data_IF_487896193093
#
_entry.id   IF_487896193093
#
_cell.length_a   1.000
_cell.length_b   1.000
_cell.length_c   1.000
_cell.angle_alpha   90.00
_cell.angle_beta   90.00
_cell.angle_gamma   90.00
#
_symmetry.space_group_name_H-M   'P 1'
#
loop_
_entity.id
_entity.type
_entity.pdbx_description
1 polymer ?
#
# COMPACT_ATOMS: atom_id res chain seq x y z
N UNK A 1 -1.02 21.57 10.62
CA UNK A 1 -0.35 20.55 11.34
C UNK A 1 -1.57 19.60 11.01
N UNK A 2 -1.59 17.69 10.16
CA UNK A 2 -2.51 17.59 9.97
C UNK A 2 -2.54 16.08 11.35
N UNK A 3 -3.73 15.47 11.53
CA UNK A 3 -3.56 14.61 12.71
C UNK A 3 -3.89 13.52 12.15
N UNK A 4 -3.92 12.41 11.89
CA UNK A 4 -3.95 10.56 11.59
C UNK A 4 -4.47 9.63 12.84
N UNK A 5 -5.44 9.44 12.97
CA UNK A 5 -5.69 8.41 13.31
C UNK A 5 -6.15 6.90 12.94
N UNK A 6 -5.68 6.12 12.93
CA UNK A 6 -5.14 4.65 12.44
C UNK A 6 -5.59 3.82 13.35
N UNK A 7 -6.91 2.78 13.24
CA UNK A 7 -7.40 1.82 13.77
C UNK A 7 -7.33 0.34 13.38
N UNK A 8 -6.42 -0.44 14.60
CA UNK A 8 -7.04 -2.21 13.56
C UNK A 8 -8.07 -2.14 14.44
N UNK A 9 -9.05 -2.54 13.01
CA UNK A 9 -10.77 -2.87 13.23
C UNK A 9 -11.01 -4.38 14.02
N UNK A 10 -9.83 -5.13 13.43
CA UNK A 10 -9.97 -6.51 13.85
C UNK A 10 -9.93 -6.67 15.59
N UNK A 11 -8.85 -5.85 16.17
CA UNK A 11 -8.28 -5.67 17.61
C UNK A 11 -9.65 -5.62 18.21
N UNK A 12 -9.99 -4.57 17.79
CA UNK A 12 -10.95 -3.78 18.71
C UNK A 12 -12.06 -4.02 18.53
N UNK A 13 -12.46 -4.96 17.32
CA UNK A 13 -13.95 -6.22 17.41
C UNK A 13 -13.45 -7.79 18.16
N UNK A 14 -12.41 -7.42 18.59
CA UNK A 14 -12.13 -9.30 18.89
C UNK A 14 -12.41 -8.59 20.82
N UNK A 15 -11.87 -7.19 21.09
CA UNK A 15 -12.75 -7.03 22.37
C UNK A 15 -13.39 -7.16 22.80
N UNK A 16 -14.36 -6.23 21.53
CA UNK A 16 -15.82 -6.08 22.10
C UNK A 16 -16.72 -7.35 22.18
N UNK A 17 -16.64 -8.12 21.01
CA UNK A 17 -16.87 -9.54 21.02
C UNK A 17 -16.36 -10.53 21.72
N UNK A 18 -15.46 -10.21 22.60
CA UNK A 18 -14.62 -11.28 23.66
C UNK A 18 -14.07 -12.52 22.88
N UNK A 19 -13.78 -12.21 21.65
CA UNK A 19 -13.13 -13.51 21.50
C UNK A 19 -11.34 -13.24 21.00
N UNK A 20 -10.76 -14.57 21.43
CA UNK A 20 -8.95 -14.51 21.63
C UNK A 20 -8.55 -14.26 20.19
N UNK A 21 -9.79 -15.32 19.16
CA UNK A 21 -8.70 -15.25 17.64
C UNK A 21 -9.41 -14.37 16.62
N UNK A 22 -8.66 -13.84 15.74
CA UNK A 22 -9.36 -12.59 14.81
C UNK A 22 -10.26 -13.56 13.70
N UNK A 23 -10.01 -14.91 13.75
CA UNK A 23 -10.78 -16.24 12.81
C UNK A 23 -12.17 -16.29 13.65
N UNK A 24 -12.23 -16.24 14.78
CA UNK A 24 -13.82 -16.17 15.49
C UNK A 24 -14.58 -15.18 16.29
N UNK A 25 -13.92 -14.22 15.54
CA UNK A 25 -14.55 -13.26 14.89
C UNK A 25 -16.06 -13.42 14.00
N UNK A 26 -17.36 -12.60 14.43
CA UNK A 26 -18.40 -12.99 13.67
C UNK A 26 -18.40 -11.85 12.77
N UNK A 27 -18.29 -12.36 11.13
CA UNK A 27 -17.88 -10.57 10.33
C UNK A 27 -19.06 -10.65 10.18
N UNK A 28 -20.25 -11.27 9.77
CA UNK A 28 -22.04 -10.93 9.64
C UNK A 28 -23.18 -12.08 10.66
N UNK A 29 -23.94 -11.39 11.35
CA UNK A 29 -25.16 -12.13 11.69
C UNK A 29 -26.38 -12.05 11.14
N UNK A 30 -27.07 -13.24 10.20
CA UNK A 30 -28.00 -12.73 9.30
C UNK A 30 -29.17 -14.20 8.99
N UNK A 31 -29.91 -14.07 8.71
CA UNK A 31 -30.82 -15.27 8.36
C UNK A 31 -30.31 -16.88 8.13
N UNK A 32 -29.25 -16.96 7.40
CA UNK A 32 -28.29 -17.42 7.01
C UNK A 32 -27.23 -18.54 8.26
N UNK A 33 -27.63 -17.78 9.43
CA UNK A 33 -26.35 -17.84 10.68
C UNK A 33 -25.72 -16.55 10.39
N UNK A 34 -24.42 -17.15 11.53
CA UNK A 34 -23.36 -16.64 11.59
C UNK A 34 -22.29 -16.28 10.62
N UNK A 35 -21.75 -15.65 10.06
CA UNK A 35 -20.34 -15.82 9.27
C UNK A 35 -19.17 -15.44 10.00
N UNK A 36 -18.23 -16.37 10.35
CA UNK A 36 -17.23 -15.56 11.01
C UNK A 36 -16.18 -15.11 10.10
N UNK A 37 -15.10 -14.28 10.89
CA UNK A 37 -13.71 -13.58 9.68
C UNK A 37 -12.80 -15.12 9.22
N UNK A 38 -13.59 -15.70 9.98
CA UNK A 38 -12.27 -17.49 9.58
C UNK A 38 -12.65 -17.87 7.97
N UNK A 39 -14.28 -17.74 8.51
CA UNK A 39 -14.51 -18.21 6.84
C UNK A 39 -14.59 -17.28 5.56
N UNK A 40 -14.46 -16.38 5.85
CA UNK A 40 -14.28 -15.31 4.81
C UNK A 40 -12.58 -15.16 4.43
N UNK A 41 -11.76 -14.94 5.30
CA UNK A 41 -10.35 -14.71 5.19
C UNK A 41 -8.85 -15.73 5.58
N UNK A 42 -9.48 -17.26 6.10
CA UNK A 42 -8.41 -18.16 6.52
C UNK A 42 -8.33 -18.59 5.38
N UNK A 43 -8.41 -19.02 4.40
CA UNK A 43 -8.17 -19.63 2.86
C UNK A 43 -7.49 -18.21 2.50
N UNK A 44 -7.72 -17.04 2.48
CA UNK A 44 -7.01 -15.97 1.76
C UNK A 44 -5.72 -15.63 2.40
N UNK A 45 -5.39 -15.94 3.91
CA UNK A 45 -4.23 -15.65 4.35
C UNK A 45 -3.38 -16.73 4.59
N UNK A 46 -3.76 -18.03 4.26
CA UNK A 46 -2.78 -19.09 4.02
C UNK A 46 -2.13 -19.04 2.48
N UNK A 47 -3.06 -19.03 1.22
CA UNK A 47 -2.74 -19.34 0.01
C UNK A 47 -1.75 -17.82 -0.11
N UNK A 48 -1.88 -16.43 0.61
CA UNK A 48 -1.09 -15.60 0.55
C UNK A 48 0.22 -15.76 1.32
N UNK A 49 -0.40 -15.68 2.52
CA UNK A 49 1.09 -16.36 2.99
C UNK A 49 2.22 -17.19 2.20
N UNK A 50 1.32 -18.52 1.57
CA UNK A 50 2.25 -19.10 0.86
C UNK A 50 2.69 -18.79 -0.14
N UNK A 51 1.85 -17.74 -0.82
CA UNK A 51 2.25 -16.91 -2.18
C UNK A 51 4.00 -16.21 -1.73
N UNK A 52 3.44 -14.98 -0.90
CA UNK A 52 4.43 -13.88 -0.50
C UNK A 52 5.98 -14.95 -0.01
N UNK A 53 6.40 -16.04 0.66
CA UNK A 53 6.78 -16.66 1.65
C UNK A 53 7.59 -17.82 0.86
N UNK A 54 7.02 -18.37 -0.38
CA UNK A 54 7.72 -19.44 -1.16
C UNK A 54 7.54 -19.74 -2.70
N UNK A 55 6.59 -19.25 -3.09
CA UNK A 55 5.76 -18.48 -4.81
C UNK A 55 6.29 -18.00 -5.43
N UNK A 56 6.18 -16.42 -5.19
CA UNK A 56 6.90 -15.84 -5.71
C UNK A 56 7.61 -15.25 -5.87
N UNK A 57 7.65 -14.72 -7.57
CA UNK A 57 8.84 -14.80 -8.44
C UNK A 57 9.67 -13.75 -8.33
N UNK A 58 10.57 -13.77 -8.05
CA UNK A 58 11.60 -12.81 -7.68
C UNK A 58 11.90 -12.02 -8.89
N UNK A 59 12.64 -12.74 -9.75
CA UNK A 59 13.09 -12.12 -10.85
C UNK A 59 12.19 -10.67 -11.37
N UNK A 60 10.87 -11.51 -11.52
CA UNK A 60 9.86 -10.79 -11.68
C UNK A 60 9.23 -9.56 -11.55
N UNK A 61 9.45 -9.69 -9.80
CA UNK A 61 9.46 -8.98 -8.60
C UNK A 61 10.09 -7.40 -8.90
N UNK A 62 11.76 -8.30 -8.96
CA UNK A 62 12.95 -7.09 -9.39
C UNK A 62 12.32 -6.10 -10.61
N UNK A 63 12.08 -7.30 -11.47
CA UNK A 63 11.60 -6.37 -12.93
C UNK A 63 10.24 -5.37 -13.06
N UNK A 64 9.31 -5.45 -12.17
CA UNK A 64 8.11 -4.61 -11.60
C UNK A 64 8.79 -3.59 -10.89
N UNK A 65 9.71 -4.15 -9.87
CA UNK A 65 9.89 -2.59 -9.23
C UNK A 65 10.65 -1.85 -10.04
N UNK A 66 11.49 -2.18 -11.06
CA UNK A 66 12.14 -0.94 -11.72
C UNK A 66 11.38 -0.52 -13.40
N UNK A 67 10.53 -1.01 -13.64
CA UNK A 67 9.68 -0.89 -14.78
C UNK A 67 8.35 0.31 -13.79
N UNK A 68 8.14 0.33 -12.49
CA UNK A 68 7.15 1.04 -11.86
C UNK A 68 8.25 2.01 -11.27
N UNK A 69 9.39 2.30 -11.51
CA UNK A 69 10.13 2.99 -10.72
C UNK A 69 10.30 4.01 -12.27
N UNK A 70 11.08 3.38 -13.30
CA UNK A 70 11.27 3.82 -14.90
C UNK A 70 9.19 4.95 -15.06
N UNK A 71 8.39 4.14 -15.09
CA UNK A 71 7.45 4.83 -15.73
C UNK A 71 7.02 6.02 -14.67
N UNK A 72 6.73 5.99 -13.39
CA UNK A 72 6.75 7.34 -12.31
C UNK A 72 8.04 8.18 -12.38
N UNK A 73 9.01 8.15 -12.83
CA UNK A 73 10.16 8.98 -13.01
C UNK A 73 9.81 9.68 -14.64
N UNK A 74 9.48 8.75 -15.55
CA UNK A 74 8.99 9.57 -16.57
C UNK A 74 7.82 10.00 -17.07
N UNK A 75 6.85 9.89 -16.16
CA UNK A 75 5.40 10.54 -15.92
C UNK A 75 6.16 11.96 -15.39
N UNK A 76 6.49 11.70 -14.17
CA UNK A 76 7.08 13.34 -13.54
C UNK A 76 8.24 14.30 -14.79
N UNK A 77 8.60 13.91 -15.36
CA UNK A 77 9.69 14.11 -16.62
C UNK A 77 8.86 14.65 -17.28
N UNK A 78 7.65 14.65 -17.76
CA UNK A 78 6.19 15.39 -18.86
C UNK A 78 6.84 17.03 -18.87
N UNK A 79 6.65 17.74 -19.96
CA UNK A 79 6.34 18.44 -19.26
C UNK A 79 5.16 19.17 -19.19
N UNK A 80 3.92 18.92 -18.83
CA UNK A 80 2.83 19.00 -17.96
C UNK A 80 3.24 17.12 -16.94
N UNK A 81 3.62 17.26 -15.73
CA UNK A 81 4.43 16.42 -14.94
C UNK A 81 2.02 15.56 -14.35
N UNK A 82 2.38 14.58 -14.58
CA UNK A 82 1.26 13.65 -14.31
C UNK A 82 1.74 12.98 -12.58
N UNK A 83 1.52 13.78 -11.78
CA UNK A 83 1.86 13.11 -10.22
C UNK A 83 0.78 12.36 -9.52
N UNK A 84 -0.60 12.50 -9.97
CA UNK A 84 -1.33 11.56 -9.55
C UNK A 84 -1.00 9.44 -10.18
N UNK A 85 -1.27 9.61 -11.74
CA UNK A 85 -0.40 8.61 -12.28
C UNK A 85 0.70 7.95 -11.64
N UNK A 86 1.83 8.89 -11.50
CA UNK A 86 3.02 8.95 -10.80
C UNK A 86 2.83 8.25 -9.23
N UNK A 87 2.40 8.98 -8.53
CA UNK A 87 1.98 7.82 -7.00
C UNK A 87 1.22 6.54 -7.14
N UNK A 88 0.36 6.41 -7.94
CA UNK A 88 -0.01 4.85 -8.32
C UNK A 88 1.22 4.03 -8.53
N UNK A 89 2.45 4.49 -9.51
CA UNK A 89 3.04 3.60 -9.59
C UNK A 89 4.06 3.13 -8.64
N UNK A 90 4.80 4.24 -7.74
CA UNK A 90 4.93 4.81 -6.73
C UNK A 90 4.27 3.49 -5.72
N UNK A 91 3.06 3.09 -5.33
CA UNK A 91 2.54 2.42 -4.76
C UNK A 91 2.61 0.96 -5.12
N UNK A 92 2.86 0.49 -6.52
CA UNK A 92 2.77 -0.77 -7.33
C UNK A 92 4.33 -0.95 -6.61
N UNK A 93 5.49 -0.32 -6.87
CA UNK A 93 6.67 -0.25 -6.61
C UNK A 93 6.89 -0.87 -5.03
N UNK A 94 6.09 -0.61 -4.35
CA UNK A 94 6.38 -0.34 -2.92
C UNK A 94 5.79 -1.56 -2.30
N UNK A 95 4.93 -2.14 -3.00
CA UNK A 95 4.05 -3.45 -2.95
C UNK A 95 5.15 -4.77 -3.49
N UNK A 96 5.40 -4.24 -5.08
CA UNK A 96 6.68 -5.62 -5.29
C UNK A 96 7.90 -5.20 -4.26
N UNK A 97 8.03 -4.29 -3.92
CA UNK A 97 9.47 -4.65 -2.61
C UNK A 97 8.78 -4.96 -1.41
N UNK A 98 7.78 -4.94 -0.91
CA UNK A 98 7.34 -5.59 0.36
C UNK A 98 7.22 -7.08 0.20
N UNK A 99 6.84 -7.43 -1.00
CA UNK A 99 7.04 -9.08 -1.79
C UNK A 99 8.05 -9.60 -1.69
N UNK A 100 9.28 -8.97 -2.18
CA UNK A 100 10.87 -9.18 -2.37
C UNK A 100 11.09 -9.27 -0.66
N UNK A 101 10.55 -8.25 0.07
CA UNK A 101 11.49 -8.47 1.63
C UNK A 101 10.79 -9.78 2.20
N UNK A 102 9.37 -10.13 2.07
CA UNK A 102 8.78 -11.26 2.53
C UNK A 102 9.77 -12.77 1.75
N UNK A 103 10.18 -12.38 0.43
CA UNK A 103 10.78 -14.04 -0.17
C UNK A 103 12.10 -13.53 0.92
N UNK A 104 12.42 -13.10 1.43
CA UNK A 104 13.86 -12.35 1.79
C UNK A 104 14.72 -12.44 0.46
N UNK A 105 14.33 -11.58 -0.69
CA UNK A 105 15.51 -11.64 -1.78
C UNK A 105 16.35 -10.88 -1.40
N UNK A 106 15.94 -9.89 -0.39
CA UNK A 106 16.96 -8.51 -0.69
C UNK A 106 17.27 -8.52 0.75
N UNK A 107 19.20 -8.37 0.71
CA UNK A 107 19.90 -7.79 2.02
C UNK A 107 19.42 -6.44 2.74
N UNK A 108 19.84 -6.45 3.88
CA UNK A 108 19.69 -5.27 4.69
C UNK A 108 20.17 -4.49 3.99
N UNK A 109 21.27 -4.22 3.83
CA UNK A 109 21.93 -3.10 2.67
C UNK A 109 21.48 -2.41 1.52
N UNK A 110 20.84 -3.57 0.98
CA UNK A 110 19.66 -3.59 -0.37
C UNK A 110 18.30 -2.93 -0.06
N UNK A 111 17.77 -2.98 1.02
CA UNK A 111 16.49 -2.65 1.81
C UNK A 111 16.17 -1.38 2.00
N UNK A 112 17.81 -1.20 2.46
CA UNK A 112 17.51 0.62 2.81
C UNK A 112 18.03 1.64 1.20
N UNK A 113 18.82 0.83 0.73
CA UNK A 113 18.50 1.24 -0.82
C UNK A 113 17.11 1.32 -1.77
N UNK A 114 16.47 0.49 -1.53
CA UNK A 114 14.97 0.07 -2.33
C UNK A 114 13.94 1.76 -1.08
N UNK A 115 14.31 1.33 0.06
CA UNK A 115 13.44 2.39 0.62
C UNK A 115 14.10 3.93 0.35
N UNK A 116 14.73 4.20 -0.06
CA UNK A 116 15.93 5.31 -0.15
C UNK A 116 14.94 5.83 -1.93
N UNK A 117 15.09 4.82 -2.40
CA UNK A 117 14.33 5.01 -4.21
C UNK A 117 13.08 5.07 -4.08
N UNK A 118 12.24 4.38 -3.20
CA UNK A 118 10.65 5.10 -3.14
C UNK A 118 10.77 6.09 -2.34
N UNK A 119 11.35 6.51 -1.41
CA UNK A 119 11.33 7.56 -0.88
C UNK A 119 11.58 9.02 -1.55
N UNK A 120 12.64 8.78 -2.38
CA UNK A 120 13.15 9.85 -3.47
C UNK A 120 12.06 10.12 -4.59
N UNK A 121 11.54 9.38 -4.94
CA UNK A 121 9.90 9.46 -5.66
C UNK A 121 8.79 9.75 -5.24
N UNK A 122 8.22 9.60 -4.19
CA UNK A 122 7.75 9.79 -3.07
C UNK A 122 7.86 11.08 -2.99
N UNK A 123 9.01 12.02 -2.84
CA UNK A 123 9.17 13.34 -2.63
C UNK A 123 8.43 14.35 -3.47
N UNK A 124 9.06 13.35 -4.72
CA UNK A 124 8.97 14.02 -6.06
C UNK A 124 7.53 14.34 -6.72
N UNK A 125 6.88 13.10 -6.43
CA UNK A 125 5.75 13.59 -6.45
C UNK A 125 4.56 14.01 -5.32
N UNK A 126 5.19 14.41 -4.73
CA UNK A 126 4.62 15.49 -3.27
C UNK A 126 4.48 17.02 -4.10
N UNK A 127 6.21 17.09 -4.43
CA UNK A 127 6.37 18.31 -5.11
C UNK A 127 5.56 18.54 -6.44
N UNK A 128 5.48 17.81 -7.44
CA UNK A 128 4.78 17.88 -9.11
C UNK A 128 3.31 18.21 -8.11
N UNK A 129 2.65 17.07 -7.12
CA UNK A 129 1.43 17.50 -6.85
C UNK A 129 1.06 19.04 -6.47
N UNK A 130 1.73 19.35 -5.51
CA UNK A 130 1.62 20.77 -4.71
C UNK A 130 2.04 21.45 -6.32
N UNK A 131 2.81 21.53 -6.93
CA UNK A 131 2.95 22.69 -7.76
C UNK A 131 2.00 22.68 -8.67
N UNK A 132 1.06 21.48 -8.91
CA UNK A 132 0.21 21.67 -10.12
C UNK A 132 -1.22 22.31 -9.40
N UNK A 133 -1.21 21.87 -7.69
CA UNK A 133 -2.64 22.64 -6.72
C UNK A 133 -1.99 24.18 -6.76
N UNK A 134 -1.09 24.40 -7.11
CA UNK A 134 -0.82 25.97 -6.44
C UNK A 134 -1.00 26.54 -8.25
N UNK A 135 -0.64 25.86 -9.34
CA UNK A 135 -1.03 26.63 -10.75
C UNK A 135 -2.74 26.96 -10.56
N UNK A 136 -3.33 25.49 -9.90
CA UNK A 136 -5.04 26.11 -10.25
C UNK A 136 -5.43 26.92 -8.96
N UNK A 137 -4.49 27.70 -8.12
CA UNK A 137 -4.86 28.66 -6.77
C UNK A 137 -5.61 28.13 -5.81
N UNK A 138 -4.94 26.37 -5.45
CA UNK A 138 -5.16 25.99 -4.46
C UNK A 138 -6.84 25.65 -4.40
N UNK A 139 -7.72 25.29 -4.68
CA UNK A 139 -9.57 25.45 -5.40
C UNK A 139 -9.71 24.48 -4.00
N UNK A 140 -9.27 23.70 -2.96
CA UNK A 140 -9.81 22.93 -1.85
C UNK A 140 -9.28 23.71 -0.71
N UNK A 141 -8.77 24.58 -0.70
CA UNK A 141 -8.11 25.66 0.49
C UNK A 141 -8.77 26.71 0.79
N UNK A 142 -9.88 26.99 -0.42
CA UNK A 142 -10.86 28.56 -0.44
C UNK A 142 -12.20 27.94 1.17
N UNK A 143 -11.61 28.75 1.61
CA UNK A 143 -12.62 29.25 3.39
C UNK A 143 -13.69 29.58 2.97
N UNK A 144 -14.10 30.29 1.72
CA UNK A 144 -15.71 31.01 1.72
C UNK A 144 -16.43 30.34 1.32
N UNK A 145 -16.39 28.35 1.20
CA UNK A 145 -17.66 27.68 0.52
C UNK A 145 -17.57 26.85 1.55
#
# INVERSE_FOLDING_TARGET
VTGEITYGLERRAMYIQGVDSVYDLVWSDGPLGKTTYGDVFHQNEVEQSTYNFEYADVDFLFTCFEQYEKEAQQLLALENPLPLPAYERILKAAHSFNLLDARKAISVTERQRYILRIRTLTKAVAEAYYASREALGFPMCNKDK
#
